data_IF_637276666852
#
_entry.id   IF_637276666852
#
_cell.length_a   1.000
_cell.length_b   1.000
_cell.length_c   1.000
_cell.angle_alpha   90.00
_cell.angle_beta   90.00
_cell.angle_gamma   90.00
#
_symmetry.space_group_name_H-M   'P 1'
#
loop_
_entity.id
_entity.type
_entity.pdbx_description
1 polymer ?
#
# COMPACT_ATOMS: atom_id res chain seq x y z
N UNK A 1 -17.65 -71.12 10.17
CA UNK A 1 -16.66 -70.02 9.20
C UNK A 1 -15.76 -71.05 9.01
N UNK A 2 -14.68 -70.90 7.72
CA UNK A 2 -13.58 -71.72 7.37
C UNK A 2 -12.78 -71.69 8.21
N UNK A 3 -11.57 -72.25 8.64
CA UNK A 3 -10.50 -71.78 9.65
C UNK A 3 -9.28 -71.46 8.63
N UNK A 4 -8.83 -70.05 8.70
CA UNK A 4 -7.69 -69.56 7.55
C UNK A 4 -6.56 -70.99 7.70
N UNK A 5 -5.94 -71.61 6.16
CA UNK A 5 -4.50 -72.49 6.20
C UNK A 5 -4.00 -71.99 7.22
N UNK A 6 -2.36 -72.50 7.95
CA UNK A 6 -1.52 -72.29 8.26
C UNK A 6 -0.92 -70.94 7.48
N UNK A 7 -0.26 -71.22 6.04
CA UNK A 7 -0.34 -70.89 5.17
C UNK A 7 -0.72 -68.99 5.47
N UNK A 8 -2.20 -69.29 5.22
CA UNK A 8 -2.82 -67.73 5.26
C UNK A 8 -2.40 -67.05 6.43
N UNK A 9 -2.36 -67.63 7.36
CA UNK A 9 -2.43 -67.06 8.98
C UNK A 9 -0.79 -66.50 8.72
N UNK A 10 0.37 -66.99 8.45
CA UNK A 10 1.21 -66.87 8.43
C UNK A 10 1.88 -65.53 7.46
N UNK A 11 1.30 -65.84 5.77
CA UNK A 11 1.08 -64.64 5.30
C UNK A 11 0.47 -63.15 5.36
N UNK A 12 -0.79 -62.90 6.22
CA UNK A 12 -1.67 -62.17 7.45
C UNK A 12 -0.87 -61.56 8.02
N UNK A 13 -0.04 -62.05 9.28
CA UNK A 13 0.80 -62.25 10.26
C UNK A 13 1.87 -61.32 9.81
N UNK A 14 2.57 -61.58 8.79
CA UNK A 14 3.79 -61.11 7.95
C UNK A 14 3.14 -59.50 7.94
N UNK A 15 1.82 -59.44 6.95
CA UNK A 15 1.47 -58.05 6.49
C UNK A 15 1.00 -57.05 7.60
N UNK A 16 0.56 -57.67 8.55
CA UNK A 16 0.42 -56.84 9.84
C UNK A 16 1.28 -56.42 10.47
N UNK A 17 2.24 -56.97 10.87
CA UNK A 17 3.66 -56.64 10.91
C UNK A 17 4.92 -55.63 10.20
N UNK A 18 4.14 -55.75 9.09
CA UNK A 18 5.18 -54.99 8.22
C UNK A 18 4.63 -54.13 8.49
N UNK A 19 2.89 -53.66 8.32
CA UNK A 19 2.13 -52.55 8.53
C UNK A 19 2.30 -51.41 9.94
N UNK A 20 2.76 -52.32 10.81
CA UNK A 20 3.48 -52.19 12.00
C UNK A 20 4.54 -51.29 11.85
N UNK A 21 5.70 -51.92 11.67
CA UNK A 21 6.88 -51.54 11.65
C UNK A 21 6.68 -50.08 10.73
N UNK A 22 5.89 -49.98 9.42
CA UNK A 22 5.95 -48.87 8.49
C UNK A 22 5.75 -47.52 9.13
N UNK A 23 4.35 -48.19 9.70
CA UNK A 23 3.70 -47.07 10.50
C UNK A 23 4.31 -46.67 11.12
N UNK A 24 5.23 -47.25 12.30
CA UNK A 24 5.81 -46.59 12.85
C UNK A 24 6.84 -46.09 12.77
N UNK A 25 7.54 -46.34 11.91
CA UNK A 25 8.75 -45.71 10.81
C UNK A 25 8.09 -43.94 10.48
N UNK A 26 6.74 -44.26 10.33
CA UNK A 26 6.24 -42.51 9.79
C UNK A 26 5.79 -42.16 10.74
N UNK A 27 5.04 -42.54 12.06
CA UNK A 27 4.12 -42.15 12.80
C UNK A 27 5.00 -42.10 14.35
N UNK A 28 5.70 -42.53 14.21
CA UNK A 28 6.08 -43.22 15.71
C UNK A 28 5.42 -44.50 16.55
N UNK A 29 7.07 -44.72 17.38
CA UNK A 29 6.54 -45.99 17.92
C UNK A 29 5.17 -46.11 18.77
N UNK A 30 4.81 -45.28 19.20
CA UNK A 30 3.79 -44.66 20.23
C UNK A 30 2.13 -44.71 19.38
N UNK A 31 2.46 -44.92 17.99
CA UNK A 31 1.02 -44.63 17.63
C UNK A 31 0.75 -46.45 17.01
N UNK A 32 2.28 -46.65 16.45
CA UNK A 32 2.11 -48.05 16.20
C UNK A 32 3.45 -48.65 16.55
N UNK A 33 2.71 -49.62 17.45
CA UNK A 33 3.56 -50.25 18.84
C UNK A 33 3.75 -51.68 18.20
N UNK A 34 4.91 -52.33 17.60
CA UNK A 34 5.23 -53.56 17.05
C UNK A 34 5.33 -54.41 18.27
N UNK A 35 5.91 -54.10 19.43
CA UNK A 35 6.65 -54.55 20.91
C UNK A 35 5.00 -55.59 21.39
N UNK A 36 3.72 -54.15 21.30
CA UNK A 36 2.65 -54.46 22.07
C UNK A 36 1.90 -55.80 21.52
N UNK A 37 2.21 -55.35 19.47
CA UNK A 37 1.53 -56.55 18.95
C UNK A 37 2.31 -57.79 18.92
N UNK A 38 3.39 -57.89 18.99
CA UNK A 38 4.11 -59.05 19.12
C UNK A 38 3.81 -59.68 20.48
N UNK A 39 3.30 -59.25 22.05
CA UNK A 39 2.90 -59.33 22.87
C UNK A 39 1.64 -60.22 22.85
N UNK A 40 1.03 -59.53 22.03
CA UNK A 40 -0.36 -59.60 22.01
C UNK A 40 -0.61 -61.15 21.21
N UNK A 41 0.70 -61.50 20.05
CA UNK A 41 0.27 -62.91 19.28
C UNK A 41 0.68 -63.54 20.15
N UNK A 42 1.88 -63.64 20.92
CA UNK A 42 2.66 -64.54 22.17
C UNK A 42 1.33 -64.79 23.17
N UNK A 43 0.68 -64.12 23.65
CA UNK A 43 -0.24 -64.30 24.38
C UNK A 43 -1.85 -64.91 23.55
N UNK A 44 -1.82 -64.51 22.35
CA UNK A 44 -2.77 -65.74 21.48
C UNK A 44 -2.21 -66.76 21.31
N UNK A 45 -1.42 -67.08 21.59
CA UNK A 45 -0.60 -68.73 20.71
C UNK A 45 -0.68 -69.69 22.16
N UNK A 46 -0.43 -68.55 23.41
CA UNK A 46 -0.46 -69.28 24.63
C UNK A 46 -1.87 -69.60 24.98
N UNK A 47 -2.61 -69.50 24.82
CA UNK A 47 -4.10 -69.95 25.25
C UNK A 47 -4.90 -69.91 24.59
N UNK A 48 -4.11 -70.58 23.46
CA UNK A 48 -4.33 -71.57 22.21
C UNK A 48 -6.13 -70.81 21.63
N UNK A 49 -5.78 -69.24 21.29
CA UNK A 49 -6.85 -69.33 20.73
C UNK A 49 -7.26 -69.26 19.32
N UNK A 50 -8.20 -68.92 18.70
CA UNK A 50 -8.33 -68.82 17.05
C UNK A 50 -7.73 -67.98 16.68
N UNK A 51 -6.63 -67.90 16.01
CA UNK A 51 -5.88 -67.27 15.55
C UNK A 51 -6.46 -66.32 14.35
N UNK A 52 -7.23 -66.96 13.48
CA UNK A 52 -8.43 -66.07 12.23
C UNK A 52 -9.28 -64.90 12.61
N UNK A 53 -9.72 -65.18 14.37
CA UNK A 53 -10.11 -63.96 15.26
C UNK A 53 -9.14 -63.20 15.92
N UNK A 54 -8.39 -63.83 16.00
CA UNK A 54 -7.15 -62.60 15.97
C UNK A 54 -6.73 -61.99 15.14
N UNK A 55 -6.55 -62.26 14.48
CA UNK A 55 -5.96 -61.58 13.06
C UNK A 55 -6.97 -60.63 12.46
N UNK A 56 -8.13 -61.19 12.30
CA UNK A 56 -9.08 -59.87 12.47
C UNK A 56 -8.74 -59.08 13.48
N UNK A 57 -8.96 -58.87 14.65
CA UNK A 57 -9.26 -58.00 15.71
C UNK A 57 -7.99 -56.85 15.91
N UNK A 58 -6.93 -57.71 14.65
CA UNK A 58 -5.47 -56.94 14.96
C UNK A 58 -5.95 -56.17 13.34
N UNK A 59 -6.22 -56.35 12.49
CA UNK A 59 -6.80 -56.03 11.29
C UNK A 59 -7.66 -54.95 11.79
N UNK A 60 -8.56 -54.41 12.40
CA UNK A 60 -9.88 -54.04 12.99
C UNK A 60 -8.82 -52.48 13.67
N UNK A 61 -8.07 -53.17 14.44
CA UNK A 61 -6.96 -51.87 15.22
C UNK A 61 -5.86 -51.23 14.17
N UNK A 62 -5.60 -51.63 13.39
CA UNK A 62 -4.61 -50.96 12.41
C UNK A 62 -5.66 -50.12 11.37
N UNK A 63 -6.62 -50.34 11.20
CA UNK A 63 -7.79 -49.69 10.57
C UNK A 63 -7.88 -48.32 11.03
N UNK A 64 -8.50 -48.73 12.67
CA UNK A 64 -8.64 -47.79 13.26
C UNK A 64 -8.09 -46.83 13.55
N UNK A 65 -6.30 -47.10 13.64
CA UNK A 65 -4.92 -45.68 13.59
C UNK A 65 -4.90 -45.69 12.62
N UNK A 66 -5.68 -46.46 11.19
CA UNK A 66 -5.14 -45.36 9.54
C UNK A 66 -6.72 -44.19 9.95
N UNK A 67 -7.67 -44.52 10.28
CA UNK A 67 -8.53 -43.75 10.12
C UNK A 67 -8.55 -42.31 11.29
N UNK A 68 -8.25 -42.50 12.15
CA UNK A 68 -7.49 -41.82 13.16
C UNK A 68 -6.79 -40.83 13.06
N UNK A 69 -5.69 -41.35 12.37
CA UNK A 69 -4.41 -40.56 11.31
C UNK A 69 -4.89 -39.85 10.27
N UNK A 70 -5.95 -40.09 9.54
CA UNK A 70 -6.48 -39.73 8.17
C UNK A 70 -7.51 -38.30 9.09
N UNK A 71 -7.89 -38.46 9.68
CA UNK A 71 -8.98 -37.75 10.51
C UNK A 71 -8.24 -36.14 10.92
N UNK A 72 -6.96 -36.56 11.99
CA UNK A 72 -6.15 -35.63 12.35
C UNK A 72 -5.21 -34.69 10.96
N UNK A 73 -4.84 -35.48 10.13
CA UNK A 73 -4.28 -34.89 8.98
C UNK A 73 -5.26 -33.86 8.40
N UNK A 74 -6.42 -34.34 7.77
CA UNK A 74 -7.51 -33.63 7.04
C UNK A 74 -8.02 -31.93 8.37
N UNK A 75 -8.24 -32.33 9.91
CA UNK A 75 -8.54 -31.57 10.48
C UNK A 75 -7.17 -29.95 11.01
N UNK A 76 -5.44 -30.66 10.36
CA UNK A 76 -4.74 -30.26 10.26
C UNK A 76 -4.51 -29.28 8.44
N UNK A 77 -4.87 -29.88 8.06
CA UNK A 77 -5.13 -29.10 6.77
C UNK A 77 -6.38 -28.24 6.43
N UNK A 78 -7.19 -28.43 6.99
CA UNK A 78 -8.49 -27.28 7.30
C UNK A 78 -8.16 -26.21 8.24
N UNK A 79 -7.80 -26.58 9.42
CA UNK A 79 -6.82 -25.38 10.52
C UNK A 79 -5.61 -24.63 9.37
N UNK A 80 -4.73 -25.23 8.83
CA UNK A 80 -3.87 -24.44 8.31
C UNK A 80 -4.56 -23.88 6.55
N UNK A 81 -5.16 -24.51 6.07
CA UNK A 81 -6.18 -23.36 5.35
C UNK A 81 -7.12 -22.46 5.41
N UNK A 82 -7.59 -22.73 6.93
CA UNK A 82 -8.74 -21.69 7.25
C UNK A 82 -7.83 -20.27 7.70
N UNK A 83 -6.19 -20.55 8.55
CA UNK A 83 -5.66 -19.36 8.93
C UNK A 83 -4.77 -18.95 7.21
N UNK A 84 -4.12 -19.63 6.92
CA UNK A 84 -4.05 -18.91 5.14
C UNK A 84 -5.20 -17.55 5.00
N UNK A 85 -6.48 -18.30 4.73
CA UNK A 85 -7.52 -17.45 4.85
C UNK A 85 -7.64 -16.05 5.07
N UNK A 86 -7.73 -16.51 6.48
CA UNK A 86 -7.36 -15.40 7.84
C UNK A 86 -6.12 -14.12 7.16
N UNK A 87 -5.19 -14.73 7.23
CA UNK A 87 -3.93 -14.15 6.72
C UNK A 87 -4.34 -12.99 5.73
N UNK A 88 -5.07 -13.76 4.38
CA UNK A 88 -4.90 -13.25 3.29
C UNK A 88 -6.01 -11.94 3.03
N UNK A 89 -7.62 -12.33 4.35
CA UNK A 89 -8.52 -11.33 4.42
C UNK A 89 -7.71 -10.32 5.20
N UNK A 90 -6.93 -10.29 6.49
CA UNK A 90 -6.48 -9.13 7.25
C UNK A 90 -5.96 -8.59 6.42
N UNK A 91 -4.60 -9.38 5.09
CA UNK A 91 -3.84 -8.19 4.74
C UNK A 91 -4.94 -8.02 3.70
N UNK A 92 -5.77 -7.87 2.91
CA UNK A 92 -6.97 -7.39 1.38
C UNK A 92 -7.46 -5.98 2.65
N UNK A 93 -7.68 -6.42 3.35
CA UNK A 93 -8.53 -5.13 4.17
C UNK A 93 -7.27 -3.89 5.05
N UNK A 94 -6.36 -4.88 5.52
CA UNK A 94 -5.61 -3.33 5.15
C UNK A 94 -4.75 -2.89 3.95
N UNK A 95 -5.05 -3.42 2.78
CA UNK A 95 -4.78 -2.72 1.66
C UNK A 95 -5.97 -1.70 1.02
N UNK A 96 -7.27 -2.09 1.16
CA UNK A 96 -8.35 -1.27 0.93
C UNK A 96 -8.22 -0.25 2.00
N UNK A 97 -8.38 -0.39 3.37
CA UNK A 97 -8.37 0.84 4.43
C UNK A 97 -7.16 1.79 4.22
N UNK A 98 -5.97 1.32 3.08
CA UNK A 98 -4.74 2.28 2.85
C UNK A 98 -5.14 2.62 1.73
N UNK A 99 -5.45 1.96 0.67
CA UNK A 99 -6.43 2.67 -0.57
C UNK A 99 -7.26 4.46 -0.31
N UNK A 100 -8.19 3.41 0.51
CA UNK A 100 -9.41 4.77 1.12
C UNK A 100 -9.23 5.59 1.79
N UNK A 101 -7.85 5.37 2.68
CA UNK A 101 -7.32 6.99 3.42
C UNK A 101 -6.57 7.81 2.70
N UNK A 102 -5.66 7.14 1.31
CA UNK A 102 -5.23 7.67 0.86
C UNK A 102 -6.50 8.32 -0.61
N UNK A 103 -6.90 7.56 -1.06
CA UNK A 103 -8.48 8.72 -1.73
C UNK A 103 -9.16 10.08 -1.16
N UNK A 104 -9.68 9.58 0.40
CA UNK A 104 -10.20 10.67 1.13
C UNK A 104 -9.06 11.62 1.77
N UNK A 105 -7.87 11.41 1.86
CA UNK A 105 -6.40 12.84 1.51
C UNK A 105 -6.58 13.73 0.50
N UNK A 106 -6.66 13.11 -0.76
CA UNK A 106 -6.30 13.58 -1.88
C UNK A 106 -8.02 14.67 -2.25
N UNK A 107 -8.98 13.82 -1.67
CA UNK A 107 -10.68 14.79 -1.98
C UNK A 107 -10.51 15.69 -1.88
N UNK A 108 -9.71 16.34 -1.05
CA UNK A 108 -10.12 17.92 -0.33
C UNK A 108 -9.26 18.62 -1.57
N UNK A 109 -8.75 18.39 -1.73
CA UNK A 109 -8.04 19.24 -3.33
C UNK A 109 -8.99 19.66 -4.26
N UNK A 110 -9.07 20.30 -4.65
CA UNK A 110 -9.85 20.42 -6.41
C UNK A 110 -9.50 19.63 -6.83
N UNK A 111 -10.61 18.76 -7.73
CA UNK A 111 -9.99 17.97 -8.84
C UNK A 111 -10.34 19.17 -10.43
N UNK A 112 -9.20 18.96 -11.51
CA UNK A 112 -8.88 19.80 -12.57
C UNK A 112 -9.51 18.67 -13.74
N UNK A 113 -10.33 19.24 -14.88
CA UNK A 113 -10.17 18.48 -16.11
C UNK A 113 -9.11 18.45 -16.95
N UNK A 114 -8.59 16.97 -17.15
CA UNK A 114 -7.25 16.82 -17.76
C UNK A 114 -8.03 16.14 -19.14
N UNK A 115 -8.60 14.89 -18.49
CA UNK A 115 -8.86 13.75 -19.67
C UNK A 115 -10.09 13.14 -19.38
N UNK A 116 -11.15 12.17 -20.16
CA UNK A 116 -12.03 11.79 -19.16
C UNK A 116 -11.81 10.06 -18.97
N UNK A 117 -10.45 10.06 -19.12
CA UNK A 117 -9.73 8.77 -18.79
C UNK A 117 -8.54 8.19 -17.93
N UNK A 118 -8.69 10.03 -17.42
CA UNK A 118 -7.84 10.26 -16.44
C UNK A 118 -7.74 9.97 -15.15
N UNK A 119 -6.68 9.34 -14.13
CA UNK A 119 -6.88 9.10 -13.02
C UNK A 119 -7.38 10.17 -11.72
N UNK A 120 -8.01 10.08 -11.07
CA UNK A 120 -8.51 10.96 -9.94
C UNK A 120 -7.33 11.83 -9.34
N UNK A 121 -6.38 10.68 -9.12
CA UNK A 121 -4.95 11.46 -8.11
C UNK A 121 -4.37 12.69 -8.98
N UNK A 122 -4.16 12.61 -10.38
CA UNK A 122 -3.44 13.10 -11.16
C UNK A 122 -4.47 14.62 -11.45
N UNK A 123 -5.84 14.19 -11.46
CA UNK A 123 -6.93 15.44 -11.46
C UNK A 123 -7.00 16.09 -9.92
N UNK A 124 -6.70 15.70 -9.27
CA UNK A 124 -6.60 16.39 -7.91
C UNK A 124 -5.00 16.89 -7.65
N UNK A 125 -4.41 16.51 -7.91
CA UNK A 125 -2.77 17.13 -7.95
C UNK A 125 -3.20 18.55 -8.44
N UNK A 126 -3.14 18.34 -10.24
CA UNK A 126 -3.26 19.90 -11.11
C UNK A 126 -3.73 20.51 -10.15
N UNK A 127 -5.45 20.23 -9.85
CA UNK A 127 -5.95 21.29 -8.75
C UNK A 127 -5.42 21.72 -7.61
N UNK A 128 -4.61 20.55 -7.13
CA UNK A 128 -4.05 21.02 -5.98
C UNK A 128 -2.78 22.20 -6.35
N UNK A 129 -2.14 22.06 -7.23
CA UNK A 129 -0.95 22.77 -7.99
C UNK A 129 -1.47 24.52 -8.39
N UNK A 130 -2.65 24.27 -9.22
CA UNK A 130 -3.29 25.02 -9.37
C UNK A 130 -3.90 26.49 -8.18
N UNK A 131 -4.27 25.61 -7.17
CA UNK A 131 -4.82 26.20 -5.77
C UNK A 131 -2.88 26.11 -5.16
N UNK A 132 -2.09 26.38 -5.02
CA UNK A 132 -0.79 26.24 -4.71
C UNK A 132 0.21 27.58 -5.31
N UNK A 133 -0.05 27.78 -6.44
CA UNK A 133 0.20 28.51 -7.50
C UNK A 133 -0.61 30.01 -7.21
N UNK A 134 -2.13 29.96 -7.27
CA UNK A 134 -2.57 31.33 -6.43
C UNK A 134 -2.68 31.23 -4.88
N UNK A 135 -2.28 30.36 -4.08
CA UNK A 135 -1.54 30.96 -3.03
C UNK A 135 -0.11 31.75 -3.22
N UNK A 136 0.87 31.23 -3.90
CA UNK A 136 2.21 31.88 -4.58
C UNK A 136 2.16 33.36 -4.89
N UNK A 137 1.20 33.44 -5.44
CA UNK A 137 0.42 34.44 -6.25
C UNK A 137 0.21 35.65 -5.34
N UNK A 138 -0.36 35.38 -4.11
CA UNK A 138 -0.57 36.39 -3.21
C UNK A 138 0.88 36.43 -2.79
N UNK A 139 1.68 35.80 -2.33
CA UNK A 139 3.32 36.07 -1.90
C UNK A 139 3.84 37.04 -2.97
N UNK A 140 3.49 36.65 -4.23
CA UNK A 140 3.99 37.44 -4.96
C UNK A 140 3.82 39.20 -5.07
N UNK A 141 2.13 39.24 -5.15
CA UNK A 141 1.97 40.57 -4.71
C UNK A 141 2.32 41.58 -3.82
N UNK A 142 2.63 40.86 -2.34
CA UNK A 142 3.24 42.24 -1.81
C UNK A 142 4.87 41.96 -1.61
N UNK A 143 5.53 40.97 -1.97
CA UNK A 143 7.23 40.90 -2.13
C UNK A 143 7.47 41.29 -3.15
N UNK A 144 6.85 41.74 -4.09
CA UNK A 144 7.12 42.14 -5.49
C UNK A 144 6.94 43.88 -5.80
N UNK A 145 6.47 44.69 -4.60
CA UNK A 145 5.97 46.15 -4.59
C UNK A 145 7.48 47.17 -5.14
N UNK A 146 6.94 48.78 -5.09
CA UNK A 146 7.46 49.23 -5.23
C UNK A 146 8.69 49.55 -4.17
N UNK A 147 8.60 49.01 -2.96
CA UNK A 147 9.58 49.08 -2.17
C UNK A 147 10.13 47.33 -1.38
N UNK A 148 10.10 46.51 -2.83
CA UNK A 148 10.61 45.42 -2.71
C UNK A 148 11.95 45.32 -2.58
N UNK A 149 12.54 44.10 -2.22
CA UNK A 149 13.79 43.30 -2.51
C UNK A 149 14.28 43.02 -3.51
N UNK A 150 14.93 43.81 -4.52
CA UNK A 150 15.75 43.20 -5.77
C UNK A 150 15.91 41.75 -5.70
N UNK A 151 16.37 41.38 -4.37
CA UNK A 151 16.80 39.69 -4.72
C UNK A 151 15.68 38.68 -4.04
N UNK A 152 14.66 39.56 -3.16
CA UNK A 152 13.76 38.80 -3.25
C UNK A 152 12.77 38.53 -4.58
N UNK A 153 12.56 39.65 -5.25
CA UNK A 153 11.51 39.87 -6.61
C UNK A 153 12.22 38.91 -7.37
N UNK A 154 13.45 38.86 -7.58
CA UNK A 154 14.11 38.06 -8.76
C UNK A 154 14.01 36.70 -8.47
N UNK A 155 14.15 36.71 -7.27
CA UNK A 155 13.72 34.77 -6.98
C UNK A 155 12.60 34.41 -6.51
N UNK A 156 11.84 35.67 -6.87
CA UNK A 156 10.29 34.92 -6.89
C UNK A 156 9.74 35.03 -9.14
N UNK A 157 10.74 36.17 -9.15
CA UNK A 157 10.51 35.61 -10.87
C UNK A 157 10.84 34.31 -11.27
N UNK A 158 12.12 34.10 -10.62
CA UNK A 158 12.66 32.86 -11.60
C UNK A 158 11.73 31.51 -10.97
N UNK A 159 11.37 31.21 -9.42
CA UNK A 159 10.32 30.80 -9.24
C UNK A 159 8.94 30.66 -9.89
N UNK A 160 8.39 31.14 -10.37
CA UNK A 160 7.43 31.57 -10.96
C UNK A 160 7.54 31.11 -12.39
N UNK A 161 8.72 31.25 -12.93
CA UNK A 161 9.37 30.13 -14.11
C UNK A 161 9.12 28.77 -14.02
N UNK A 162 9.43 28.77 -13.02
CA UNK A 162 9.84 26.90 -12.43
C UNK A 162 8.58 26.84 -12.34
N UNK A 163 6.97 27.00 -11.65
CA UNK A 163 6.36 26.77 -11.65
C UNK A 163 5.24 26.52 -12.93
N UNK A 164 5.39 27.51 -14.03
CA UNK A 164 4.68 27.33 -15.10
C UNK A 164 4.27 26.23 -15.99
N UNK A 165 5.28 25.23 -15.77
CA UNK A 165 4.92 24.03 -16.47
C UNK A 165 4.09 22.93 -15.74
N UNK A 166 3.42 23.33 -14.29
CA UNK A 166 2.82 22.56 -13.65
C UNK A 166 1.15 23.20 -13.56
N UNK A 167 0.95 24.75 -13.82
CA UNK A 167 -0.31 25.46 -13.84
C UNK A 167 -0.83 25.88 -15.44
N UNK A 168 0.26 26.26 -16.04
CA UNK A 168 -0.38 27.23 -17.39
C UNK A 168 -0.47 25.91 -18.64
N UNK A 169 -1.53 26.29 -19.28
CA UNK A 169 -1.87 25.30 -20.45
C UNK A 169 -1.01 25.98 -21.57
N UNK A 170 -0.06 24.90 -22.01
CA UNK A 170 0.50 25.04 -23.70
C UNK A 170 0.16 24.63 -25.12
N UNK A 171 -0.46 25.37 -25.81
CA UNK A 171 -0.59 25.19 -26.97
C UNK A 171 -1.94 24.31 -27.20
N UNK A 172 -2.64 23.38 -28.18
CA UNK A 172 -3.39 22.72 -28.47
C UNK A 172 -4.12 21.58 -27.33
N UNK A 173 -3.39 21.16 -26.32
CA UNK A 173 -3.61 20.57 -25.59
C UNK A 173 -4.43 20.77 -24.71
N UNK A 174 -4.62 22.05 -24.14
CA UNK A 174 -4.99 22.54 -23.37
C UNK A 174 -4.51 22.96 -21.69
N UNK A 175 -3.45 21.97 -21.85
CA UNK A 175 -3.22 21.16 -20.19
C UNK A 175 -1.91 21.63 -20.13
N UNK A 176 -1.38 21.99 -19.17
CA UNK A 176 -0.13 22.24 -18.64
C UNK A 176 1.33 21.21 -19.04
N UNK A 177 2.75 21.74 -19.70
CA UNK A 177 3.61 21.18 -19.85
C UNK A 177 3.45 19.26 -19.34
N UNK A 178 3.73 19.67 -17.83
CA UNK A 178 3.81 18.12 -17.29
C UNK A 178 3.26 17.12 -17.53
N UNK A 179 1.86 17.62 -18.38
CA UNK A 179 0.94 16.56 -18.16
C UNK A 179 0.68 15.85 -19.84
N UNK A 180 0.98 16.85 -20.88
CA UNK A 180 1.11 16.74 -22.25
C UNK A 180 1.41 15.36 -22.24
N UNK A 181 2.08 14.38 -21.84
CA UNK A 181 2.74 13.10 -22.31
C UNK A 181 1.52 12.09 -21.66
N UNK A 182 1.16 12.61 -20.50
CA UNK A 182 -0.16 11.81 -20.15
C UNK A 182 -1.50 12.24 -20.95
N UNK A 183 -1.61 12.66 -21.26
CA UNK A 183 -2.99 13.26 -21.90
C UNK A 183 -2.55 12.41 -23.22
N UNK A 184 -1.58 12.55 -24.06
CA UNK A 184 -1.16 11.54 -25.10
C UNK A 184 -1.06 10.23 -25.42
N UNK A 185 -0.65 9.38 -24.09
CA UNK A 185 -0.78 8.52 -23.65
C UNK A 185 -2.20 7.96 -23.33
N UNK A 186 -2.76 8.53 -22.64
CA UNK A 186 -4.45 8.45 -22.42
C UNK A 186 -4.87 7.67 -24.02
N UNK A 187 -4.93 9.23 -24.62
CA UNK A 187 -5.46 9.15 -25.89
C UNK A 187 -4.99 7.87 -26.69
N UNK A 188 -4.05 7.26 -27.05
CA UNK A 188 -3.57 6.08 -27.39
C UNK A 188 -3.29 4.92 -26.35
N UNK A 189 -4.35 4.92 -25.73
CA UNK A 189 -4.60 3.77 -24.81
C UNK A 189 -3.30 3.08 -23.92
N UNK A 190 -1.77 3.51 -24.37
CA UNK A 190 -0.59 2.91 -23.97
C UNK A 190 0.75 3.92 -23.17
N UNK A 191 1.32 3.66 -22.40
CA UNK A 191 2.25 4.38 -21.69
C UNK A 191 1.60 5.34 -20.09
N UNK A 192 0.30 5.39 -20.10
CA UNK A 192 -0.04 6.19 -18.96
C UNK A 192 0.53 6.22 -17.77
N UNK A 193 0.74 4.89 -17.19
CA UNK A 193 1.41 4.76 -16.21
C UNK A 193 2.77 5.36 -15.92
N UNK A 194 3.64 5.16 -16.92
CA UNK A 194 4.79 5.98 -16.75
C UNK A 194 4.63 7.55 -16.94
N UNK A 195 3.92 7.97 -17.83
CA UNK A 195 3.56 9.37 -16.96
C UNK A 195 3.22 9.75 -16.29
N UNK A 196 2.33 9.00 -15.44
CA UNK A 196 1.68 9.22 -13.97
C UNK A 196 3.15 9.18 -13.16
N UNK A 197 4.12 8.36 -12.91
CA UNK A 197 4.92 8.21 -12.37
C UNK A 197 6.14 9.68 -12.91
N UNK A 198 6.21 9.85 -14.00
CA UNK A 198 6.96 10.97 -14.39
C UNK A 198 6.26 12.27 -13.65
N UNK A 199 5.14 12.36 -13.33
CA UNK A 199 4.22 13.57 -13.27
C UNK A 199 4.62 13.71 -11.75
N UNK A 200 4.22 12.28 -10.97
CA UNK A 200 4.24 12.17 -9.43
C UNK A 200 5.78 13.08 -8.94
N UNK A 201 7.02 12.02 -9.78
CA UNK A 201 8.12 12.96 -9.78
C UNK A 201 8.63 13.94 -9.56
N UNK A 202 8.46 14.44 -10.58
CA UNK A 202 8.90 15.95 -10.93
C UNK A 202 7.63 16.85 -9.99
N UNK A 203 6.49 16.63 -9.35
CA UNK A 203 5.99 17.01 -8.59
C UNK A 203 6.18 17.15 -7.37
N UNK A 204 7.00 16.07 -6.90
CA UNK A 204 7.76 15.42 -5.15
C UNK A 204 9.47 16.91 -5.23
N UNK A 205 9.56 16.63 -6.59
CA UNK A 205 11.06 17.51 -6.68
C UNK A 205 10.63 19.03 -6.67
N UNK A 206 9.64 19.26 -7.13
CA UNK A 206 9.22 20.90 -7.01
C UNK A 206 8.93 21.56 -5.85
N UNK A 207 7.51 20.15 -5.30
CA UNK A 207 7.30 20.76 -4.15
C UNK A 207 8.32 20.82 -2.73
N UNK A 208 9.32 20.05 -2.46
CA UNK A 208 10.32 20.00 -1.63
C UNK A 208 11.12 21.16 -2.23
N UNK A 209 11.72 21.29 -3.08
CA UNK A 209 12.27 23.16 -3.54
C UNK A 209 11.54 24.10 -3.69
N UNK A 210 10.61 23.72 -3.59
CA UNK A 210 9.61 25.23 -3.18
C UNK A 210 9.25 25.48 -1.99
N UNK A 211 9.45 24.87 -1.21
CA UNK A 211 9.63 24.31 0.48
C UNK A 211 10.51 25.23 0.80
N UNK A 212 11.81 24.79 0.92
CA UNK A 212 13.52 25.38 0.69
C UNK A 212 13.57 26.82 -0.11
N UNK A 213 12.83 27.13 -0.93
CA UNK A 213 13.09 28.50 -1.61
C UNK A 213 12.32 29.75 -0.66
N UNK A 214 11.36 29.38 -0.34
CA UNK A 214 10.04 30.00 -0.21
C UNK A 214 10.48 29.96 1.96
N UNK A 215 10.92 29.33 2.27
CA UNK A 215 11.32 29.29 3.47
C UNK A 215 12.56 30.06 3.39
N UNK A 216 13.37 30.38 2.61
CA UNK A 216 14.64 31.05 2.15
C UNK A 216 14.19 32.56 1.97
N UNK A 217 13.08 32.60 1.26
CA UNK A 217 12.67 34.04 0.66
C UNK A 217 12.11 34.87 2.05
N UNK A 218 11.37 34.15 2.86
CA UNK A 218 10.52 34.46 3.78
C UNK A 218 11.00 35.15 4.51
N UNK A 219 12.84 34.17 5.00
CA UNK A 219 13.26 34.66 6.03
C UNK A 219 14.19 36.10 5.57
N UNK A 220 14.35 36.30 4.43
CA UNK A 220 14.74 37.82 3.51
C UNK A 220 13.69 38.65 3.97
N UNK A 221 12.22 38.22 2.82
CA UNK A 221 11.51 39.31 2.96
C UNK A 221 10.56 39.82 4.62
N UNK A 222 10.95 39.19 5.66
CA UNK A 222 10.51 39.51 6.67
C UNK A 222 11.15 40.53 7.70
N UNK A 223 12.69 39.88 7.36
CA UNK A 223 13.89 41.27 7.95
C UNK A 223 13.67 42.59 7.76
N UNK A 224 13.27 42.78 6.65
CA UNK A 224 12.88 44.23 6.00
C UNK A 224 11.73 44.78 6.05
N UNK A 225 10.27 43.83 6.38
CA UNK A 225 9.18 44.83 5.90
C UNK A 225 9.19 45.42 7.86
N UNK A 226 8.40 46.68 7.73
CA UNK A 226 7.84 47.12 9.30
C UNK A 226 6.87 47.18 9.36
N UNK A 227 5.87 46.98 7.85
CA UNK A 227 4.34 47.05 8.18
C UNK A 227 3.85 45.66 7.86
N UNK A 228 3.63 44.41 8.83
CA UNK A 228 2.83 43.17 9.02
C UNK A 228 1.37 43.06 8.17
N UNK A 229 0.57 44.36 7.78
CA UNK A 229 -0.55 44.10 7.27
C UNK A 229 -0.68 44.06 6.03
N UNK A 230 -1.57 42.52 5.43
CA UNK A 230 -1.72 42.41 3.97
C UNK A 230 -3.28 43.12 4.09
N UNK A 231 -3.70 43.86 2.58
CA UNK A 231 -4.76 43.84 1.74
C UNK A 231 -4.90 43.18 0.47
N UNK A 232 -5.31 42.10 0.71
CA UNK A 232 -5.49 41.30 -0.04
C UNK A 232 -6.78 41.81 -1.61
N UNK A 233 -6.10 41.70 -2.36
CA UNK A 233 -6.22 42.03 -3.90
C UNK A 233 -7.74 41.76 -4.26
N UNK A 234 -8.59 42.43 -4.60
CA UNK A 234 -10.35 42.03 -4.59
C UNK A 234 -10.40 41.16 -5.81
N UNK A 235 -10.03 40.86 -6.52
CA UNK A 235 -10.09 40.02 -7.46
C UNK A 235 -9.56 38.17 -7.41
N UNK A 236 -8.82 38.50 -6.26
CA UNK A 236 -8.54 36.85 -5.60
C UNK A 236 -9.91 36.72 -4.88
N UNK A 237 -11.18 37.59 -4.36
CA UNK A 237 -12.17 36.84 -4.08
C UNK A 237 -13.29 35.84 -4.97
N UNK A 238 -13.09 37.29 -6.44
CA UNK A 238 -13.81 36.35 -7.68
C UNK A 238 -12.92 35.22 -8.12
N UNK A 239 -11.55 35.28 -8.52
CA UNK A 239 -10.55 34.16 -9.04
C UNK A 239 -10.57 33.08 -8.17
N UNK A 240 -10.12 32.95 -6.81
CA UNK A 240 -9.80 32.10 -5.76
C UNK A 240 -10.04 32.30 -4.37
N UNK A 241 -11.58 32.19 -4.63
CA UNK A 241 -12.64 32.03 -3.17
C UNK A 241 -11.43 31.08 -2.18
N UNK A 242 -11.31 30.11 -2.63
CA UNK A 242 -11.00 29.43 -1.66
C UNK A 242 -9.56 29.71 -0.68
N UNK A 243 -8.29 30.34 -1.94
CA UNK A 243 -7.19 31.62 -1.24
C UNK A 243 -7.75 32.34 -0.54
N UNK A 244 -9.00 33.38 -1.56
CA UNK A 244 -9.02 34.11 -0.26
C UNK A 244 -9.64 34.18 1.06
N UNK A 245 -10.57 33.17 1.25
CA UNK A 245 -10.60 32.67 2.75
C UNK A 245 -9.60 32.14 3.27
N UNK A 246 -8.75 31.38 3.27
CA UNK A 246 -7.48 30.69 3.95
C UNK A 246 -6.91 31.71 4.01
N UNK A 247 -6.93 32.84 3.65
CA UNK A 247 -5.74 33.89 3.95
C UNK A 247 -6.20 35.08 4.17
N UNK A 248 -7.57 35.38 4.41
CA UNK A 248 -8.15 36.60 4.93
C UNK A 248 -7.76 36.87 6.90
N UNK A 249 -7.77 37.86 6.82
CA UNK A 249 -7.16 38.03 8.01
C UNK A 249 -5.70 37.60 8.36
N UNK A 250 -5.20 37.13 7.48
CA UNK A 250 -3.62 37.05 7.90
C UNK A 250 -2.64 37.54 7.94
N UNK A 251 -1.48 37.75 8.26
CA UNK A 251 -0.08 38.46 8.12
C UNK A 251 0.50 37.84 7.47
N UNK A 252 1.38 38.87 6.93
CA UNK A 252 2.90 38.36 5.96
C UNK A 252 3.21 37.12 6.46
N UNK A 253 3.90 36.64 7.46
CA UNK A 253 4.33 35.55 8.31
C UNK A 253 3.81 34.29 8.26
N UNK A 254 2.03 34.66 8.35
CA UNK A 254 1.36 33.71 8.52
C UNK A 254 0.56 32.90 7.44
N UNK A 255 0.96 33.93 6.10
CA UNK A 255 0.63 33.66 4.99
C UNK A 255 1.54 33.14 3.92
N UNK A 256 2.94 33.05 4.06
CA UNK A 256 4.39 32.29 3.82
C UNK A 256 3.82 30.61 4.74
N UNK A 257 3.87 31.23 6.10
CA UNK A 257 3.57 29.62 6.94
C UNK A 257 2.24 28.78 6.14
N UNK A 258 1.44 29.52 5.64
CA UNK A 258 0.06 28.48 5.45
C UNK A 258 0.86 28.00 4.31
N UNK A 259 1.08 28.69 3.16
CA UNK A 259 1.68 28.24 1.96
C UNK A 259 2.85 27.20 2.13
N UNK A 260 3.57 27.11 3.08
CA UNK A 260 4.39 26.30 3.16
C UNK A 260 3.67 25.01 3.77
N UNK A 261 2.67 24.95 4.99
CA UNK A 261 2.15 24.40 5.23
C UNK A 261 0.82 23.04 4.22
N UNK A 262 0.42 23.81 3.35
CA UNK A 262 0.18 23.34 2.64
C UNK A 262 0.59 22.70 1.22
N UNK A 263 1.47 23.33 0.96
CA UNK A 263 2.61 22.49 0.38
C UNK A 263 3.50 20.99 0.64
N UNK A 264 3.52 21.49 1.59
CA UNK A 264 3.95 19.76 2.54
C UNK A 264 2.48 19.21 3.06
N UNK A 265 1.57 19.74 2.98
CA UNK A 265 0.49 18.39 3.17
C UNK A 265 0.41 18.19 1.82
N UNK A 266 0.46 18.92 0.64
CA UNK A 266 0.69 18.03 -0.72
C UNK A 266 1.46 16.85 -0.79
N UNK A 267 2.94 16.71 -0.30
CA UNK A 267 3.81 15.61 -0.66
C UNK A 267 3.22 15.01 0.59
N UNK A 268 2.80 14.68 1.76
CA UNK A 268 2.22 14.14 2.09
C UNK A 268 1.12 12.84 1.87
N UNK A 269 0.13 13.93 1.26
CA UNK A 269 -1.58 13.38 0.74
C UNK A 269 -0.68 12.77 -0.31
N UNK A 270 -0.35 13.05 -1.14
CA UNK A 270 0.18 12.28 -2.76
C UNK A 270 1.22 11.30 -2.34
N UNK A 271 1.87 11.48 -1.47
CA UNK A 271 2.80 10.23 -1.18
C UNK A 271 4.31 10.59 -2.04
N UNK A 272 4.50 11.86 -1.78
CA UNK A 272 5.67 12.31 -2.38
C UNK A 272 7.14 12.56 -1.39
N UNK A 273 6.65 11.66 -0.66
CA UNK A 273 8.30 12.32 0.42
C UNK A 273 10.04 11.31 0.11
N UNK A 274 9.52 10.14 -1.19
CA UNK A 274 10.70 10.06 -1.44
C UNK A 274 11.47 10.41 -2.87
N UNK A 275 10.49 11.75 -3.33
CA UNK A 275 10.70 12.28 -4.36
C UNK A 275 11.64 13.45 -4.20
N UNK A 276 12.84 13.34 -3.27
CA UNK A 276 13.98 14.77 -3.16
C UNK A 276 15.03 14.65 -4.31
N UNK A 277 14.93 15.36 -4.50
CA UNK A 277 16.31 15.49 -5.44
C UNK A 277 17.96 15.84 -4.12
N UNK A 278 18.71 14.73 -4.58
CA UNK A 278 19.83 14.39 -3.86
C UNK A 278 20.68 15.68 -3.95
N UNK A 279 20.91 16.81 -3.56
CA UNK A 279 22.13 17.98 -4.24
C UNK A 279 23.44 17.04 -4.20
N UNK A 280 23.30 17.17 -4.98
CA UNK A 280 24.95 16.58 -5.83
C UNK A 280 25.34 18.10 -6.66
#
# INVERSE_FOLDING_TARGET
MSSLSDKEINVTLSKIRNEYEEGAKKYGNKIYNIESFNDRYREALQNRQDLSNYLLLEINILEDIKNRLRERELEKERKEAEEKKAKENSFMNKVDSMIEKFRSAIEKYPSEYIHPKAEEEISHLYGAFKELYNCFCVIRYFSCGPAGDYVVETAIKDYDNKFQPFVMPVGESKVPQIFSDYVFALEKGEGANRSEQFILKESGFFLHSFIDKMDSIKAIALKKTFDNQIILPESLSSESPRVFSFFKGKNKEEIYNATLIYASAMINDFRLQSFRKDEN
#
